data_IF_272790179931
#
_entry.id   IF_272790179931
#
_cell.length_a   1.000
_cell.length_b   1.000
_cell.length_c   1.000
_cell.angle_alpha   90.00
_cell.angle_beta   90.00
_cell.angle_gamma   90.00
#
_symmetry.space_group_name_H-M   'P 1'
#
loop_
_entity.id
_entity.type
_entity.pdbx_description
1 polymer ?
#
# COMPACT_ATOMS: atom_id res chain seq x y z
N UNK A 1 -22.57 14.58 45.83
CA UNK A 1 -23.20 13.83 44.81
C UNK A 1 -23.26 12.42 44.51
N UNK A 2 -24.92 12.52 44.20
CA UNK A 2 -25.77 11.00 44.65
C UNK A 2 -25.27 10.30 43.30
N UNK A 3 -25.27 8.87 43.54
CA UNK A 3 -25.00 7.91 42.57
C UNK A 3 -26.19 8.19 41.33
N UNK A 4 -26.95 8.92 41.17
CA UNK A 4 -28.30 9.05 40.22
C UNK A 4 -27.17 10.19 39.48
N UNK A 5 -27.06 11.41 39.85
CA UNK A 5 -26.24 12.65 39.12
C UNK A 5 -25.29 11.88 37.99
N UNK A 6 -24.37 10.63 38.53
CA UNK A 6 -23.41 10.16 37.88
C UNK A 6 -23.93 9.44 36.94
N UNK A 7 -25.37 8.68 37.20
CA UNK A 7 -25.48 7.85 36.15
C UNK A 7 -26.25 8.56 34.70
N UNK A 8 -26.87 9.74 35.28
CA UNK A 8 -27.98 10.61 34.49
C UNK A 8 -26.61 11.77 33.74
N UNK A 9 -25.76 12.23 34.26
CA UNK A 9 -24.19 12.81 33.58
C UNK A 9 -23.60 12.15 32.61
N UNK A 10 -23.29 10.66 33.07
CA UNK A 10 -22.98 9.53 32.25
C UNK A 10 -23.80 9.08 30.43
N UNK A 11 -24.87 9.14 30.92
CA UNK A 11 -26.03 9.22 29.68
C UNK A 11 -26.13 10.15 28.86
N UNK A 12 -26.04 11.56 29.78
CA UNK A 12 -26.00 12.81 29.14
C UNK A 12 -24.56 13.28 27.94
N UNK A 13 -23.29 12.47 28.11
CA UNK A 13 -22.32 12.26 27.49
C UNK A 13 -22.24 11.45 26.63
N UNK A 14 -23.00 10.29 26.72
CA UNK A 14 -23.33 9.33 25.23
C UNK A 14 -24.63 10.08 24.38
N UNK A 15 -25.44 11.00 24.69
CA UNK A 15 -26.57 11.63 24.31
C UNK A 15 -25.61 12.91 23.21
N UNK A 16 -24.56 13.79 24.31
CA UNK A 16 -23.85 14.32 23.42
C UNK A 16 -23.06 14.12 22.54
N UNK A 17 -22.29 12.85 22.55
CA UNK A 17 -21.91 12.01 21.45
C UNK A 17 -22.60 11.16 20.25
N UNK A 18 -23.60 11.50 20.16
CA UNK A 18 -24.68 10.86 19.73
C UNK A 18 -24.42 9.09 19.57
N UNK A 19 -24.14 8.69 20.72
CA UNK A 19 -24.21 7.13 21.27
C UNK A 19 -25.46 6.51 21.84
N UNK A 20 -26.21 7.52 22.23
CA UNK A 20 -27.89 7.15 22.70
C UNK A 20 -28.63 8.39 22.32
N UNK A 21 -29.53 8.19 22.30
CA UNK A 21 -31.08 9.35 22.14
C UNK A 21 -31.29 9.92 23.31
N UNK A 22 -32.05 11.00 23.42
CA UNK A 22 -32.02 11.73 24.20
C UNK A 22 -33.91 10.69 25.02
N UNK A 23 -33.77 10.31 25.72
CA UNK A 23 -34.86 9.56 26.88
C UNK A 23 -35.84 10.51 27.68
N UNK A 24 -37.18 10.76 27.37
CA UNK A 24 -38.03 11.15 28.44
C UNK A 24 -37.42 11.68 29.59
N UNK A 25 -37.19 10.30 29.83
CA UNK A 25 -36.59 10.37 31.83
C UNK A 25 -35.61 11.24 31.75
N UNK A 26 -34.35 11.68 30.89
CA UNK A 26 -33.30 12.38 31.37
C UNK A 26 -34.03 14.10 30.90
N UNK A 27 -34.98 14.16 30.12
CA UNK A 27 -35.70 15.59 29.77
C UNK A 27 -36.00 15.38 30.75
N UNK A 28 -36.65 14.80 31.62
CA UNK A 28 -37.59 15.12 32.66
C UNK A 28 -37.03 15.71 34.02
N UNK A 29 -35.48 14.80 34.01
CA UNK A 29 -34.64 15.10 35.18
C UNK A 29 -33.67 16.45 34.80
N UNK A 30 -33.40 17.36 33.61
CA UNK A 30 -33.09 18.10 33.42
C UNK A 30 -33.57 19.45 33.55
N UNK A 31 -34.83 19.46 33.44
CA UNK A 31 -36.20 20.08 34.00
C UNK A 31 -36.29 20.91 35.49
N UNK A 32 -35.89 19.26 36.30
CA UNK A 32 -36.12 19.49 37.81
C UNK A 32 -34.64 19.71 38.17
N UNK A 33 -33.63 19.26 37.74
CA UNK A 33 -32.18 19.66 38.27
C UNK A 33 -31.30 20.19 38.25
N UNK A 34 -31.18 21.73 38.46
CA UNK A 34 -29.88 22.60 38.42
C UNK A 34 -28.48 21.57 38.30
N UNK A 35 -27.87 20.78 38.59
CA UNK A 35 -26.72 20.63 38.80
C UNK A 35 -26.60 19.56 37.52
N UNK A 36 -27.41 19.00 36.81
CA UNK A 36 -27.62 18.41 35.46
C UNK A 36 -27.76 19.24 34.22
N UNK A 37 -28.37 19.73 34.81
CA UNK A 37 -28.76 21.16 33.64
C UNK A 37 -27.65 22.13 33.38
N UNK A 38 -26.69 22.50 34.54
CA UNK A 38 -25.59 23.40 34.47
C UNK A 38 -24.31 22.56 33.72
N UNK A 39 -24.92 20.88 33.69
CA UNK A 39 -23.52 20.08 33.24
C UNK A 39 -23.57 20.55 31.69
N UNK A 40 -25.11 19.99 31.32
CA UNK A 40 -25.68 19.77 29.65
C UNK A 40 -25.33 21.46 29.12
N UNK A 41 -25.45 22.41 29.88
CA UNK A 41 -25.47 23.79 29.56
C UNK A 41 -23.71 24.09 29.37
N UNK A 42 -22.65 23.27 29.91
CA UNK A 42 -21.61 23.18 29.61
C UNK A 42 -21.00 22.36 28.49
N UNK A 43 -21.20 21.59 28.16
CA UNK A 43 -20.99 20.67 27.14
C UNK A 43 -21.97 21.66 26.26
N UNK A 44 -22.73 22.27 25.94
CA UNK A 44 -23.11 22.65 24.49
C UNK A 44 -22.30 24.19 24.44
N UNK A 45 -21.85 25.03 25.35
CA UNK A 45 -21.13 26.00 25.32
C UNK A 45 -19.38 24.99 24.86
N UNK A 46 -19.07 23.85 24.83
CA UNK A 46 -17.91 23.33 24.51
C UNK A 46 -18.24 22.86 23.18
N UNK A 47 -19.35 22.71 22.37
CA UNK A 47 -19.73 21.91 21.08
C UNK A 47 -19.70 23.38 20.37
N UNK A 48 -20.36 24.89 21.45
CA UNK A 48 -20.43 25.93 20.55
C UNK A 48 -19.07 26.66 20.15
N UNK A 49 -17.84 26.65 21.34
CA UNK A 49 -16.82 27.14 21.43
C UNK A 49 -15.37 26.01 20.18
N UNK A 50 -16.40 24.91 19.69
CA UNK A 50 -15.66 23.38 19.58
C UNK A 50 -15.70 23.81 17.75
N UNK A 51 -16.68 24.47 17.46
CA UNK A 51 -17.22 24.83 15.92
C UNK A 51 -16.39 25.84 15.47
N UNK A 52 -15.72 26.87 16.11
CA UNK A 52 -14.16 27.77 15.90
C UNK A 52 -12.95 27.28 15.39
N UNK A 53 -12.87 25.88 16.23
CA UNK A 53 -11.76 25.19 15.72
C UNK A 53 -11.94 24.04 14.47
N UNK A 54 -13.21 24.20 13.94
CA UNK A 54 -13.47 23.63 12.97
C UNK A 54 -12.72 24.18 11.64
N UNK A 55 -11.76 24.70 11.89
CA UNK A 55 -11.28 25.33 10.66
C UNK A 55 -10.70 24.60 9.75
N UNK A 56 -11.22 24.36 8.48
CA UNK A 56 -11.12 23.85 7.40
C UNK A 56 -9.49 23.22 7.26
N UNK A 57 -9.12 21.63 7.63
CA UNK A 57 -8.06 20.87 7.43
C UNK A 57 -7.49 21.08 6.20
N UNK A 58 -7.08 21.89 5.93
CA UNK A 58 -6.23 21.85 4.48
C UNK A 58 -5.69 20.90 4.18
N UNK A 59 -6.27 19.81 3.64
CA UNK A 59 -5.43 18.33 3.23
C UNK A 59 -4.74 18.70 2.49
N UNK A 60 -3.17 18.66 2.80
CA UNK A 60 -2.13 19.22 1.55
C UNK A 60 -1.79 17.64 0.99
N UNK A 61 -2.40 18.14 -0.18
CA UNK A 61 -2.26 16.96 -1.15
C UNK A 61 -0.79 16.59 -1.47
N UNK A 62 0.27 17.41 -1.30
CA UNK A 62 1.87 17.09 -1.32
C UNK A 62 2.08 15.97 -0.51
N UNK A 63 1.53 15.94 0.81
CA UNK A 63 1.99 15.20 1.94
C UNK A 63 1.34 13.88 1.35
N UNK A 64 0.19 13.44 1.19
CA UNK A 64 -0.29 12.29 0.54
C UNK A 64 0.09 12.11 -0.52
N UNK A 65 0.71 12.93 -1.60
CA UNK A 65 1.86 12.17 -3.21
C UNK A 65 2.66 11.85 -2.85
N UNK A 66 3.47 12.25 -1.36
CA UNK A 66 4.75 11.84 -1.38
C UNK A 66 4.85 10.60 -0.02
N UNK A 67 3.40 10.42 0.55
CA UNK A 67 2.72 8.77 1.08
C UNK A 67 2.92 7.97 -0.23
N UNK A 68 2.03 8.33 -1.32
CA UNK A 68 2.11 7.16 -2.37
C UNK A 68 3.06 7.20 -2.99
N UNK A 69 4.02 7.73 -3.16
CA UNK A 69 5.09 7.91 -4.05
C UNK A 69 6.22 7.07 -3.60
N UNK A 70 6.18 6.97 -2.02
CA UNK A 70 7.05 6.26 -1.15
C UNK A 70 6.42 4.60 -0.97
N UNK A 71 5.46 4.66 -1.37
CA UNK A 71 4.63 3.46 -1.42
C UNK A 71 5.51 2.30 -2.57
N UNK A 72 5.00 3.26 -3.52
CA UNK A 72 5.19 2.91 -5.04
C UNK A 72 6.41 2.69 -4.96
N UNK A 73 7.34 3.13 -4.53
CA UNK A 73 8.63 2.67 -5.06
C UNK A 73 9.23 1.88 -3.73
N UNK A 74 9.16 1.60 -2.78
CA UNK A 74 8.55 0.41 -2.18
C UNK A 74 7.99 -0.99 -2.92
N UNK A 75 6.87 -0.88 -3.43
CA UNK A 75 6.62 -1.93 -4.15
C UNK A 75 7.12 -2.16 -5.63
N UNK A 76 8.69 -1.88 -6.40
CA UNK A 76 8.57 -1.24 -7.01
C UNK A 76 9.98 -2.35 -6.97
N UNK A 77 10.99 -1.69 -5.93
CA UNK A 77 12.31 -2.23 -4.99
C UNK A 77 11.47 -4.20 -4.70
N UNK A 78 10.53 -4.10 -4.31
CA UNK A 78 10.02 -5.53 -4.10
C UNK A 78 9.83 -6.71 -5.28
N UNK A 79 9.13 -5.75 -6.19
CA UNK A 79 8.99 -6.61 -7.55
C UNK A 79 10.49 -7.09 -8.14
N UNK A 80 11.15 -5.97 -8.40
CA UNK A 80 12.47 -6.03 -8.80
C UNK A 80 13.53 -7.29 -7.95
N UNK A 81 13.57 -7.27 -6.86
CA UNK A 81 14.00 -8.10 -5.85
C UNK A 81 13.80 -9.78 -6.02
N UNK A 82 12.27 -9.57 -6.27
CA UNK A 82 11.46 -11.13 -6.37
C UNK A 82 12.10 -11.56 -8.12
N UNK A 83 12.37 -10.82 -8.96
CA UNK A 83 12.60 -11.06 -10.07
C UNK A 83 13.80 -11.62 -10.11
N UNK A 84 15.02 -10.95 -9.64
CA UNK A 84 16.07 -11.14 -9.16
C UNK A 84 16.57 -12.42 -8.67
N UNK A 85 15.54 -12.65 -7.70
CA UNK A 85 15.83 -14.06 -7.18
C UNK A 85 15.56 -15.21 -8.07
N UNK A 86 14.18 -14.67 -8.56
CA UNK A 86 13.78 -15.82 -9.87
C UNK A 86 15.09 -16.09 -10.94
N UNK A 87 15.20 -15.06 -11.46
CA UNK A 87 16.56 -15.05 -12.51
C UNK A 87 17.28 -15.90 -11.80
N UNK A 88 17.92 -15.56 -10.39
CA UNK A 88 19.08 -16.09 -10.02
C UNK A 88 19.22 -18.09 -10.20
N UNK A 89 17.83 -18.31 -9.17
CA UNK A 89 17.03 -19.35 -9.39
C UNK A 89 16.96 -19.98 -10.91
N UNK A 90 16.92 -19.71 -11.73
CA UNK A 90 16.62 -20.39 -13.31
C UNK A 90 17.97 -20.54 -13.74
N UNK A 91 19.39 -19.29 -13.75
CA UNK A 91 19.95 -19.61 -13.94
C UNK A 91 21.16 -20.27 -13.62
N UNK A 92 21.30 -20.76 -12.16
CA UNK A 92 21.56 -21.81 -11.35
C UNK A 92 21.08 -22.83 -11.94
N UNK A 93 20.03 -23.07 -12.04
CA UNK A 93 19.38 -24.38 -12.64
C UNK A 93 20.49 -24.99 -13.89
N UNK A 94 20.19 -24.11 -14.71
CA UNK A 94 20.65 -24.22 -15.59
C UNK A 94 22.06 -24.24 -16.01
N UNK A 95 22.84 -23.84 -15.01
CA UNK A 95 24.41 -23.73 -15.18
C UNK A 95 25.02 -25.47 -14.25
N UNK A 96 23.83 -25.64 -13.77
CA UNK A 96 23.93 -26.90 -12.79
C UNK A 96 23.94 -28.11 -13.71
N UNK A 97 22.52 -27.78 -14.92
CA UNK A 97 22.41 -28.69 -15.64
C UNK A 97 23.88 -29.04 -17.08
N UNK A 98 23.77 -27.88 -17.16
CA UNK A 98 25.17 -27.62 -18.20
C UNK A 98 26.58 -28.06 -17.36
N UNK A 99 26.59 -27.90 -16.29
CA UNK A 99 27.80 -28.67 -15.29
C UNK A 99 27.86 -30.11 -15.27
N UNK A 100 26.56 -30.77 -15.33
CA UNK A 100 26.30 -32.29 -15.28
C UNK A 100 26.88 -32.97 -16.46
N UNK A 101 26.48 -31.99 -17.39
CA UNK A 101 26.30 -32.55 -19.04
C UNK A 101 27.93 -32.90 -19.49
N UNK A 102 28.59 -31.44 -18.72
CA UNK A 102 30.04 -31.94 -18.72
C UNK A 102 30.94 -32.63 -18.30
N UNK A 103 30.31 -32.67 -16.72
CA UNK A 103 31.21 -34.11 -15.79
C UNK A 103 30.92 -35.12 -16.30
N UNK A 104 29.48 -35.41 -17.01
CA UNK A 104 29.58 -36.88 -18.03
C UNK A 104 30.06 -37.06 -19.07
N UNK A 105 31.63 -36.16 -19.62
CA UNK A 105 32.39 -36.11 -20.84
C UNK A 105 31.55 -35.67 -21.77
N UNK A 106 30.78 -35.02 -21.46
CA UNK A 106 29.85 -34.26 -23.12
C UNK A 106 30.45 -32.70 -23.19
N UNK A 107 31.34 -32.21 -22.45
CA UNK A 107 32.39 -31.41 -22.30
C UNK A 107 32.80 -30.64 -23.75
N UNK A 108 33.48 -31.60 -24.49
CA UNK A 108 33.84 -31.36 -26.01
C UNK A 108 33.05 -31.11 -27.13
N UNK A 109 31.70 -31.94 -26.76
CA UNK A 109 30.60 -30.86 -27.28
C UNK A 109 30.12 -30.01 -27.60
N UNK A 110 29.84 -29.30 -26.02
CA UNK A 110 29.45 -28.12 -25.65
C UNK A 110 30.21 -27.24 -26.75
N UNK A 111 31.67 -27.38 -26.14
CA UNK A 111 32.56 -26.09 -26.23
C UNK A 111 32.46 -26.11 -27.82
N UNK A 112 32.35 -27.04 -28.98
CA UNK A 112 32.52 -27.47 -29.91
C UNK A 112 31.08 -26.61 -31.01
N UNK A 113 29.77 -27.36 -30.07
CA UNK A 113 28.37 -26.18 -30.38
C UNK A 113 28.53 -24.88 -30.08
N UNK A 114 29.34 -24.39 -29.29
CA UNK A 114 29.52 -22.63 -28.76
C UNK A 114 30.70 -22.51 -29.66
N UNK A 115 31.75 -22.88 -29.93
CA UNK A 115 32.61 -22.68 -31.02
C UNK A 115 31.98 -21.96 -32.62
N UNK A 116 30.95 -23.10 -33.02
CA UNK A 116 29.95 -23.37 -33.98
C UNK A 116 29.13 -22.41 -34.02
N UNK A 117 28.74 -21.47 -32.69
CA UNK A 117 27.65 -20.43 -32.30
C UNK A 117 28.05 -19.23 -32.85
N UNK A 118 29.43 -19.08 -32.00
CA UNK A 118 30.22 -17.82 -32.36
C UNK A 118 30.63 -17.48 -33.28
N UNK A 119 30.98 -18.58 -34.24
CA UNK A 119 31.02 -18.37 -35.37
C UNK A 119 29.58 -17.83 -36.18
N UNK A 120 28.65 -18.84 -36.06
CA UNK A 120 27.49 -18.70 -37.15
C UNK A 120 26.78 -18.00 -36.99
N UNK A 121 26.76 -17.67 -36.02
CA UNK A 121 25.19 -16.30 -35.59
C UNK A 121 25.79 -14.64 -35.98
N UNK A 122 27.21 -14.77 -36.00
CA UNK A 122 27.82 -12.97 -36.19
C UNK A 122 27.95 -12.88 -38.01
N UNK A 123 27.54 -14.57 -38.25
CA UNK A 123 27.48 -14.46 -40.33
C UNK A 123 25.72 -14.36 -40.34
N UNK A 124 25.62 -15.10 -39.89
CA UNK A 124 24.30 -15.02 -39.96
C UNK A 124 23.40 -13.67 -39.60
N UNK A 125 23.13 -13.03 -38.68
CA UNK A 125 22.72 -12.01 -38.05
C UNK A 125 22.90 -10.63 -39.02
N UNK A 126 23.80 -10.39 -39.81
CA UNK A 126 23.79 -9.55 -40.84
C UNK A 126 23.10 -9.60 -42.01
N UNK A 127 23.23 -11.55 -42.32
CA UNK A 127 22.15 -12.12 -43.63
C UNK A 127 20.53 -12.07 -43.35
N UNK A 128 20.38 -12.20 -41.93
CA UNK A 128 18.75 -11.73 -41.38
C UNK A 128 18.13 -10.69 -41.60
N UNK A 129 19.09 -9.33 -41.51
CA UNK A 129 18.75 -7.81 -41.12
C UNK A 129 18.89 -7.57 -42.49
N UNK A 130 19.75 -8.18 -43.96
CA UNK A 130 19.65 -7.80 -45.17
C UNK A 130 18.40 -8.20 -45.53
N UNK A 131 17.94 -9.65 -45.17
CA UNK A 131 16.45 -10.22 -45.88
C UNK A 131 15.47 -9.47 -45.22
N UNK A 132 15.82 -8.93 -43.81
CA UNK A 132 14.43 -8.07 -43.48
C UNK A 132 14.13 -6.94 -44.34
N UNK A 133 15.55 -5.98 -44.64
CA UNK A 133 15.47 -4.88 -45.09
C UNK A 133 15.20 -4.79 -46.59
N UNK A 134 15.38 -5.97 -46.87
CA UNK A 134 14.93 -6.01 -48.76
C UNK A 134 13.08 -6.47 -48.80
N UNK A 135 12.93 -7.08 -47.81
CA UNK A 135 11.62 -7.19 -47.58
C UNK A 135 10.62 -6.12 -47.31
N UNK A 136 11.18 -4.79 -46.75
CA UNK A 136 10.71 -3.82 -46.52
C UNK A 136 10.90 -2.68 -47.53
N UNK A 137 11.30 -3.16 -48.55
CA UNK A 137 11.49 -2.21 -49.72
C UNK A 137 10.94 -2.54 -50.50
N UNK A 138 10.09 -3.55 -50.50
CA UNK A 138 9.07 -3.62 -51.77
C UNK A 138 7.94 -3.62 -51.64
#
# INVERSE_FOLDING_TARGET
MSLEHKKIQKDLLDVYYGEKSMTEEIRRHLNTCSECTEYWNELELIKKNMTLFDTDIEIDERIIGRAFRKSSIIMERRKNIKDLLVFAVISSLILSVLGLIIYMGYGKRIIMAQIIIMVCVPLLVPFMIRQRLMEEEQ
#
